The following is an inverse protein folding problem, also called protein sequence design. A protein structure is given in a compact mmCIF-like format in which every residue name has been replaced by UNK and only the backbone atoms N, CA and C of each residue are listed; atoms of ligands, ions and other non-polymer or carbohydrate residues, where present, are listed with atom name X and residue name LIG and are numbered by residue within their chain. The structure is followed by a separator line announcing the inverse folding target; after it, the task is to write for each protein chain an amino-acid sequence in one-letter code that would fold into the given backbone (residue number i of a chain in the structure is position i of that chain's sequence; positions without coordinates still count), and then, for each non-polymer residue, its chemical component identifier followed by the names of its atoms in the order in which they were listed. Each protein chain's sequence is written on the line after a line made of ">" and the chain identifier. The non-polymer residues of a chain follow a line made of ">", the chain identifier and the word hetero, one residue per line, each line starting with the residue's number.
data_IF_597313311741
#
_entry.id   IF_597313311741
#
_cell.length_a   1.000
_cell.length_b   1.000
_cell.length_c   1.000
_cell.angle_alpha   90.00
_cell.angle_beta   90.00
_cell.angle_gamma   90.00
#
_symmetry.space_group_name_H-M   'P 1'
#
loop_
_entity.id
_entity.type
_entity.pdbx_description
1 polymer ?
#
# COMPACT_ATOMS: atom_id res chain seq x y z
N UNK A 1 -9.50 15.85 26.98
CA UNK A 1 -9.42 14.73 26.63
C UNK A 1 -9.31 15.12 25.15
N UNK A 2 -8.61 15.25 24.14
CA UNK A 2 -8.62 15.34 22.62
C UNK A 2 -8.83 14.05 22.15
N UNK A 3 -10.21 13.53 21.84
CA UNK A 3 -10.99 12.43 20.92
C UNK A 3 -10.83 13.16 19.65
N UNK A 4 -9.74 12.65 18.75
CA UNK A 4 -9.89 12.52 16.92
C UNK A 4 -10.75 11.86 17.01
N UNK A 5 -11.58 12.53 16.23
CA UNK A 5 -12.06 10.93 14.72
C UNK A 5 -11.03 11.07 13.87
N UNK A 6 -10.40 10.16 12.93
CA UNK A 6 -9.40 9.82 12.19
C UNK A 6 -9.91 10.56 10.92
N UNK A 7 -9.43 11.77 9.79
CA UNK A 7 -10.43 12.29 8.97
C UNK A 7 -10.28 11.16 7.58
N UNK A 8 -9.95 10.09 7.61
CA UNK A 8 -9.84 9.46 6.70
C UNK A 8 -11.36 7.84 6.65
N UNK A 9 -11.43 8.26 7.97
CA UNK A 9 -12.94 6.94 8.58
C UNK A 9 -13.79 7.42 8.52
N UNK A 10 -14.34 8.14 7.20
CA UNK A 10 -15.99 9.11 7.20
C UNK A 10 -16.65 8.02 5.95
N UNK A 11 -15.87 6.91 5.44
CA UNK A 11 -16.84 6.22 4.12
C UNK A 11 -17.60 4.80 4.27
N UNK A 12 -16.65 4.19 5.29
CA UNK A 12 -17.68 3.12 5.90
C UNK A 12 -18.64 3.64 7.39
N UNK A 13 -19.93 3.31 6.90
CA UNK A 13 -21.09 3.69 8.28
C UNK A 13 -20.68 2.43 9.44
N UNK A 14 -19.64 1.23 8.89
CA UNK A 14 -19.95 0.27 9.84
C UNK A 14 -18.17 0.71 11.13
N UNK A 15 -17.87 1.79 11.13
CA UNK A 15 -16.82 2.18 12.36
C UNK A 15 -16.17 3.05 11.43
N UNK A 16 -15.23 3.43 12.76
CA UNK A 16 -13.98 4.40 12.19
C UNK A 16 -13.16 4.54 13.28
N UNK A 17 -11.65 4.84 12.56
CA UNK A 17 -10.79 4.79 13.82
C UNK A 17 -10.77 6.08 14.67
N UNK A 18 -9.98 6.12 15.75
CA UNK A 18 -9.88 7.23 16.65
C UNK A 18 -8.96 7.99 17.47
N UNK A 19 -8.08 8.90 17.91
CA UNK A 19 -6.76 8.65 18.74
C UNK A 19 -7.74 8.72 19.94
N UNK A 20 -7.05 8.32 21.02
CA UNK A 20 -6.93 8.36 23.12
C UNK A 20 -5.92 8.89 23.67
N UNK A 21 -5.56 9.58 24.04
CA UNK A 21 -4.06 10.12 24.88
C UNK A 21 -2.88 9.32 23.95
N UNK A 22 -3.10 9.46 22.70
CA UNK A 22 -1.80 8.94 21.69
C UNK A 22 -1.87 7.47 20.95
N UNK A 23 -3.04 6.66 21.58
CA UNK A 23 -3.22 5.49 21.07
C UNK A 23 -4.31 5.33 19.44
N UNK A 24 -3.69 4.53 18.97
CA UNK A 24 -5.15 4.07 18.49
C UNK A 24 -6.22 3.26 18.03
N UNK A 25 -7.38 3.65 18.45
CA UNK A 25 -8.75 2.82 18.25
C UNK A 25 -9.50 2.82 17.64
N UNK A 26 -10.41 1.92 17.28
CA UNK A 26 -11.62 1.72 16.33
C UNK A 26 -12.82 1.30 17.00
N UNK A 27 -13.65 2.04 17.25
CA UNK A 27 -15.15 1.69 17.09
C UNK A 27 -15.62 1.23 16.03
N UNK A 28 -15.97 0.29 16.62
CA UNK A 28 -16.97 -1.18 15.52
C UNK A 28 -18.63 -0.92 15.82
N UNK A 29 -19.31 -0.33 15.14
CA UNK A 29 -21.00 0.15 15.34
C UNK A 29 -21.76 -1.25 15.22
N UNK A 30 -22.87 -0.72 16.18
CA UNK A 30 -23.59 -2.03 15.73
C UNK A 30 -24.26 -2.74 14.70
N UNK A 31 -24.38 -1.76 13.36
CA UNK A 31 -24.48 -2.40 12.24
C UNK A 31 -23.45 -3.10 11.19
N UNK A 32 -22.45 -3.66 12.05
CA UNK A 32 -21.58 -4.68 11.57
C UNK A 32 -21.61 -5.54 13.01
N UNK A 33 -22.23 -5.71 13.84
CA UNK A 33 -22.05 -6.66 14.66
C UNK A 33 -22.01 -8.12 14.50
N UNK A 34 -22.92 -8.51 13.76
CA UNK A 34 -22.86 -9.57 12.85
C UNK A 34 -21.75 -9.97 11.85
N UNK A 35 -21.35 -9.44 11.10
CA UNK A 35 -20.08 -9.44 10.84
C UNK A 35 -18.64 -9.50 11.16
N UNK A 36 -18.87 -8.69 12.01
CA UNK A 36 -17.47 -9.11 13.14
C UNK A 36 -17.69 -9.97 14.16
N UNK A 37 -18.72 -10.59 14.80
CA UNK A 37 -18.68 -11.84 14.86
C UNK A 37 -18.90 -13.03 14.53
N UNK A 38 -19.33 -12.90 13.13
CA UNK A 38 -18.83 -13.91 12.18
C UNK A 38 -17.37 -13.78 12.18
N UNK A 39 -16.56 -12.60 11.61
CA UNK A 39 -15.18 -12.79 11.75
C UNK A 39 -14.59 -13.25 12.50
N UNK A 40 -14.71 -13.44 13.63
CA UNK A 40 -13.98 -14.26 14.90
C UNK A 40 -14.45 -15.01 15.49
N UNK A 41 -15.78 -15.69 15.25
CA UNK A 41 -15.77 -16.80 15.19
C UNK A 41 -15.24 -17.68 14.29
N UNK A 42 -15.83 -17.61 12.74
CA UNK A 42 -15.41 -17.95 11.85
C UNK A 42 -13.64 -18.75 11.85
N UNK A 43 -12.97 -18.57 12.62
CA UNK A 43 -11.61 -19.18 12.71
C UNK A 43 -10.51 -17.93 11.30
N UNK A 44 -11.33 -16.96 10.86
CA UNK A 44 -10.68 -16.07 10.03
C UNK A 44 -10.12 -15.13 10.18
N UNK A 45 -10.29 -14.67 10.89
CA UNK A 45 -9.36 -13.64 11.79
C UNK A 45 -7.98 -14.08 12.54
N UNK A 46 -8.24 -15.18 13.43
CA UNK A 46 -6.65 -15.93 13.86
C UNK A 46 -6.11 -16.24 12.68
N UNK A 47 -6.86 -17.30 11.49
CA UNK A 47 -5.82 -17.75 10.63
C UNK A 47 -5.56 -16.02 9.76
N UNK A 48 -5.90 -15.42 9.36
CA UNK A 48 -5.01 -14.46 8.69
C UNK A 48 -4.09 -13.76 9.48
N UNK A 49 -4.40 -13.51 11.10
CA UNK A 49 -3.48 -12.82 11.49
C UNK A 49 -1.93 -13.78 12.17
N UNK A 50 -2.68 -14.84 12.46
CA UNK A 50 -1.36 -16.13 12.27
C UNK A 50 -0.57 -16.33 10.92
N UNK A 51 -0.65 -15.64 9.94
CA UNK A 51 0.25 -15.48 8.58
C UNK A 51 0.34 -14.33 8.44
N UNK A 52 -0.04 -13.04 9.05
CA UNK A 52 0.29 -11.84 9.00
C UNK A 52 -0.02 -11.36 7.54
N UNK A 53 -1.26 -11.39 7.49
CA UNK A 53 -2.30 -11.00 6.18
C UNK A 53 -3.49 -9.76 6.84
N UNK A 54 -3.64 -10.05 7.99
CA UNK A 54 -4.44 -9.48 8.99
C UNK A 54 -4.18 -8.46 9.50
N UNK A 55 -4.05 -7.30 10.21
CA UNK A 55 -3.39 -6.37 11.23
C UNK A 55 -4.41 -6.89 12.63
N UNK A 56 -3.52 -7.73 13.78
CA UNK A 56 -3.58 -7.84 15.20
C UNK A 56 -4.34 -6.99 15.83
N UNK A 57 -5.69 -7.10 16.34
CA UNK A 57 -6.43 -6.17 17.23
C UNK A 57 -6.77 -6.78 18.70
N UNK A 58 -6.76 -5.95 19.91
CA UNK A 58 -7.72 -6.63 20.95
C UNK A 58 -8.60 -5.96 21.19
N UNK A 59 -9.87 -6.25 21.55
CA UNK A 59 -11.29 -5.74 22.06
C UNK A 59 -10.90 -5.43 23.39
N UNK A 60 -11.08 -3.79 23.77
CA UNK A 60 -10.98 -3.18 24.61
C UNK A 60 -12.15 -2.46 25.64
N UNK A 61 -12.26 -2.44 26.54
CA UNK A 61 -13.31 -1.55 27.27
C UNK A 61 -13.30 -0.12 27.28
N UNK A 62 -13.27 0.54 26.22
CA UNK A 62 -12.86 2.28 27.01
C UNK A 62 -14.11 2.62 26.59
N UNK A 63 -14.66 4.06 26.87
CA UNK A 63 -15.58 4.76 26.18
C UNK A 63 -15.68 5.25 25.29
N UNK A 64 -16.52 4.79 24.05
CA UNK A 64 -17.17 4.57 22.61
C UNK A 64 -17.09 6.31 22.31
N UNK A 65 -16.80 6.79 21.30
CA UNK A 65 -16.72 8.07 20.62
C UNK A 65 -18.50 8.52 20.58
N UNK A 66 -19.42 7.23 19.82
CA UNK A 66 -20.42 7.29 19.67
C UNK A 66 -21.25 6.22 20.41
N UNK A 67 -21.74 6.38 21.64
CA UNK A 67 -22.00 5.76 22.65
C UNK A 67 -23.32 4.81 22.10
N UNK A 68 -24.40 5.19 21.05
CA UNK A 68 -25.48 5.16 20.97
C UNK A 68 -25.40 4.11 19.39
N UNK A 69 -24.50 4.22 18.71
CA UNK A 69 -23.91 2.92 17.85
C UNK A 69 -23.20 1.94 17.82
N UNK A 70 -22.20 2.55 18.43
CA UNK A 70 -21.14 1.43 19.56
C UNK A 70 -21.69 0.32 20.18
N UNK A 71 -21.21 -1.07 18.62
CA UNK A 71 -21.29 -2.51 19.36
C UNK A 71 -19.74 -2.97 20.11
N UNK A 72 -18.25 -2.83 19.93
CA UNK A 72 -17.18 -3.10 20.50
C UNK A 72 -16.20 -1.80 19.82
N UNK A 73 -14.97 -1.62 21.08
CA UNK A 73 -13.93 -0.94 20.70
C UNK A 73 -12.48 -1.89 20.87
N UNK A 74 -12.08 -1.75 19.54
CA UNK A 74 -11.09 -2.51 19.38
C UNK A 74 -9.72 -1.88 19.14
N UNK A 75 -8.47 -2.21 19.64
CA UNK A 75 -7.13 -1.43 19.98
C UNK A 75 -6.22 -2.37 18.61
N UNK A 76 -6.35 -1.50 17.14
CA UNK A 76 -5.74 -2.55 16.73
C UNK A 76 -3.65 -2.32 17.00
N UNK A 77 -3.20 -3.24 16.40
CA UNK A 77 -1.67 -2.87 16.68
C UNK A 77 -1.25 -2.01 15.13
N UNK A 78 -0.24 -0.46 16.32
CA UNK A 78 0.24 0.29 15.29
C UNK A 78 0.80 -0.02 14.09
N UNK A 79 0.59 0.50 12.79
CA UNK A 79 1.60 0.37 11.68
C UNK A 79 2.66 1.32 12.21
N UNK A 80 3.48 0.91 11.97
CA UNK A 80 5.25 2.26 12.02
C UNK A 80 4.52 3.32 11.44
N UNK A 81 4.65 2.87 9.84
CA UNK A 81 4.06 3.74 8.85
C UNK A 81 3.75 3.97 7.65
N UNK A 82 2.70 4.44 7.40
CA UNK A 82 1.54 4.46 6.77
C UNK A 82 2.06 4.61 4.85
N UNK A 83 1.85 3.76 4.43
CA UNK A 83 2.54 4.16 2.88
C UNK A 83 1.32 4.48 2.28
N UNK A 84 1.42 4.96 0.56
CA UNK A 84 0.33 5.02 -0.30
C UNK A 84 0.90 4.17 -1.54
N UNK A 85 -0.23 4.05 -2.37
CA UNK A 85 -0.05 3.26 -3.52
C UNK A 85 0.89 3.44 -4.54
N UNK A 86 0.77 4.94 -4.52
CA UNK A 86 1.74 5.73 -5.84
C UNK A 86 3.12 5.78 -5.30
N UNK A 87 3.38 5.13 -3.76
CA UNK A 87 4.58 5.30 -3.57
C UNK A 87 5.54 3.99 -3.86
N UNK A 88 4.61 3.54 -4.24
CA UNK A 88 5.37 1.59 -4.08
C UNK A 88 5.92 1.19 -5.52
N UNK A 89 6.83 0.89 -4.96
CA UNK A 89 7.74 -0.19 -6.02
C UNK A 89 6.65 -1.21 -7.04
N UNK A 90 6.90 -1.79 -8.36
CA UNK A 90 5.98 -2.55 -8.55
C UNK A 90 6.02 -3.68 -8.16
N UNK A 91 6.82 -4.48 -7.38
CA UNK A 91 6.89 -5.51 -7.10
C UNK A 91 6.17 -5.25 -5.49
N UNK A 92 6.06 -4.22 -4.91
CA UNK A 92 4.74 -3.78 -3.85
C UNK A 92 3.73 -4.28 -4.25
N UNK A 93 3.43 -3.15 -4.97
CA UNK A 93 1.82 -2.96 -5.85
C UNK A 93 1.12 -4.55 -5.81
N UNK A 94 1.96 -5.51 -6.48
CA UNK A 94 2.18 -6.82 -7.02
C UNK A 94 1.92 -7.68 -5.92
N UNK A 95 2.78 -7.64 -4.60
CA UNK A 95 2.69 -8.31 -3.63
C UNK A 95 1.45 -7.97 -2.69
N UNK A 96 0.64 -6.43 -2.87
CA UNK A 96 -0.63 -6.55 -2.24
C UNK A 96 -1.32 -6.37 -3.07
N UNK A 97 -1.75 -6.70 -4.08
CA UNK A 97 -2.81 -7.43 -4.90
C UNK A 97 -2.49 -8.79 -4.90
N UNK A 98 -2.00 -9.22 -4.92
CA UNK A 98 -1.47 -11.08 -4.50
C UNK A 98 -2.04 -11.70 -3.09
N UNK A 99 -1.85 -10.37 -2.03
CA UNK A 99 -2.24 -10.38 -0.52
C UNK A 99 -3.74 -10.01 -0.28
N UNK A 100 -4.49 -9.44 -1.29
CA UNK A 100 -5.57 -9.25 -1.44
C UNK A 100 -6.62 -10.17 -1.97
N UNK A 101 -6.25 -11.15 -3.21
CA UNK A 101 -7.00 -11.98 -3.91
C UNK A 101 -6.45 -13.47 -2.48
N UNK A 102 -5.14 -12.95 -2.07
CA UNK A 102 -5.11 -14.92 -1.04
C UNK A 102 -5.88 -14.20 -0.03
N UNK A 103 -6.44 -13.20 0.66
CA UNK A 103 -6.99 -12.96 1.59
C UNK A 103 -9.29 -13.06 1.30
N UNK A 104 -8.82 -12.75 0.19
CA UNK A 104 -10.51 -13.16 -0.40
C UNK A 104 -10.98 -14.71 -0.27
N UNK A 105 -9.82 -15.10 -1.14
CA UNK A 105 -10.01 -16.75 -1.16
C UNK A 105 -10.37 -17.40 0.16
N UNK A 106 -9.63 -17.13 1.04
CA UNK A 106 -9.38 -17.57 2.62
C UNK A 106 -10.95 -17.40 3.12
N UNK A 107 -11.72 -15.68 2.99
CA UNK A 107 -12.75 -15.13 3.49
C UNK A 107 -13.98 -16.21 2.83
N UNK A 108 -13.65 -16.42 1.32
CA UNK A 108 -14.82 -17.28 0.91
C UNK A 108 -14.52 -18.51 1.42
N UNK A 109 -13.84 -19.04 2.21
CA UNK A 109 -13.75 -20.65 2.94
C UNK A 109 -14.65 -20.42 4.19
N UNK A 110 -14.20 -18.94 4.59
CA UNK A 110 -15.13 -19.04 5.65
C UNK A 110 -16.28 -18.44 5.74
N UNK A 111 -16.74 -18.53 4.44
CA UNK A 111 -18.51 -17.97 4.20
C UNK A 111 -18.63 -16.20 4.15
N UNK A 112 -17.39 -15.72 4.41
CA UNK A 112 -17.30 -14.33 4.12
C UNK A 112 -16.96 -13.57 2.99
N UNK A 113 -16.43 -12.62 2.64
CA UNK A 113 -16.32 -11.99 1.63
C UNK A 113 -15.51 -10.18 1.95
N UNK A 114 -14.26 -9.79 0.90
CA UNK A 114 -14.24 -8.89 0.88
C UNK A 114 -15.30 -7.68 0.51
N UNK A 115 -15.73 -6.74 0.79
CA UNK A 115 -16.62 -5.62 0.29
C UNK A 115 -15.95 -4.61 -0.35
N UNK A 116 -14.63 -4.45 0.28
CA UNK A 116 -13.64 -3.79 -0.43
C UNK A 116 -12.51 -4.38 -0.88
N UNK A 117 -11.88 -3.54 -1.71
CA UNK A 117 -10.55 -3.93 -2.20
C UNK A 117 -9.47 -2.73 -2.34
N UNK A 118 -9.67 -1.75 -2.01
CA UNK A 118 -8.88 -0.25 -2.18
C UNK A 118 -7.38 -1.16 -1.61
N UNK A 119 -6.04 -0.29 -2.62
CA UNK A 119 -5.40 -0.39 -2.28
C UNK A 119 -4.47 0.30 -1.28
N UNK A 120 -5.65 1.34 -0.45
CA UNK A 120 -5.33 2.12 0.72
C UNK A 120 -5.77 1.09 2.22
N UNK A 121 -6.09 0.20 1.67
CA UNK A 121 -6.18 -1.04 2.61
C UNK A 121 -5.44 -2.04 3.00
N UNK A 122 -3.84 -2.26 2.47
CA UNK A 122 -2.84 -2.56 2.61
C UNK A 122 -1.73 -1.57 2.63
N UNK A 123 -1.38 -2.72 3.61
CA UNK A 123 0.00 -1.58 4.16
C UNK A 123 1.10 -2.92 4.04
N UNK A 124 2.64 -2.32 4.37
CA UNK A 124 3.53 -3.17 4.87
C UNK A 124 4.06 -2.75 6.25
N UNK A 125 3.95 -4.18 7.18
CA UNK A 125 4.26 -4.30 8.04
C UNK A 125 5.40 -5.99 8.04
N UNK A 126 6.58 -5.47 8.82
CA UNK A 126 7.42 -6.77 8.91
C UNK A 126 7.23 -7.54 7.61
N UNK A 127 8.01 -6.92 6.81
CA UNK A 127 8.12 -6.90 5.63
C UNK A 127 6.92 -7.81 5.00
N UNK A 128 6.02 -7.92 5.26
CA UNK A 128 4.79 -8.72 4.59
C UNK A 128 3.64 -7.32 4.39
N UNK A 129 3.02 -7.57 3.20
CA UNK A 129 1.75 -6.91 2.51
C UNK A 129 0.33 -7.68 3.22
N UNK A 130 -0.37 -6.20 4.50
CA UNK A 130 -1.37 -6.71 5.55
C UNK A 130 -1.93 -6.29 5.21
N UNK A 131 -3.68 -6.45 5.44
CA UNK A 131 -4.69 -5.74 5.08
C UNK A 131 -5.18 -4.99 7.12
N UNK A 132 -5.09 -3.78 6.71
CA UNK A 132 -4.84 -2.89 7.99
C UNK A 132 -7.17 -2.84 8.19
N UNK A 133 -7.69 -3.05 7.39
CA UNK A 133 -9.14 -3.17 7.67
C UNK A 133 -9.54 -4.14 8.20
N UNK A 134 -9.85 -4.34 9.24
CA UNK A 134 -10.59 -5.23 9.99
C UNK A 134 -12.04 -5.56 9.36
N UNK A 135 -12.82 -3.84 9.43
CA UNK A 135 -14.69 -3.74 8.65
C UNK A 135 -14.59 -4.60 7.27
N UNK A 136 -13.39 -4.60 6.49
CA UNK A 136 -13.82 -4.78 5.11
C UNK A 136 -14.29 -6.39 4.76
N UNK A 137 -14.51 -7.06 5.99
CA UNK A 137 -15.44 -8.56 5.54
C UNK A 137 -17.02 -8.36 6.01
N UNK A 138 -17.47 -9.13 4.98
CA UNK A 138 -18.50 -9.24 4.74
C UNK A 138 -19.22 -10.68 4.46
N UNK A 139 -20.37 -11.07 4.86
CA UNK A 139 -21.38 -12.34 4.73
C UNK A 139 -21.01 -12.99 2.79
N UNK A 140 -20.42 -13.72 3.12
CA UNK A 140 -20.64 -14.39 1.48
C UNK A 140 -22.34 -14.84 1.35
N UNK A 141 -22.88 -14.32 0.12
CA UNK A 141 -23.99 -15.01 -0.15
C UNK A 141 -24.00 -15.70 -1.73
N UNK A 142 -24.39 -16.94 -1.48
CA UNK A 142 -24.37 -17.43 -2.66
C UNK A 142 -24.76 -17.20 -4.02
N UNK A 143 -24.35 -17.47 -4.78
CA UNK A 143 -24.69 -16.70 -6.34
C UNK A 143 -24.18 -15.16 -6.77
N UNK A 144 -23.82 -14.53 -5.64
CA UNK A 144 -23.71 -13.17 -6.26
C UNK A 144 -22.17 -13.14 -6.42
N UNK A 145 -22.22 -11.78 -7.23
CA UNK A 145 -20.30 -11.88 -7.69
C UNK A 145 -19.89 -11.47 -6.23
N UNK A 146 -18.17 -10.80 -6.66
CA UNK A 146 -17.08 -10.59 -5.67
C UNK A 146 -17.77 -8.65 -5.94
N UNK A 147 -18.27 -8.14 -5.17
CA UNK A 147 -18.44 -6.71 -5.10
C UNK A 147 -17.94 -5.77 -5.39
N UNK A 148 -16.08 -6.10 -5.16
CA UNK A 148 -15.13 -5.35 -4.92
C UNK A 148 -14.26 -5.66 -6.53
N UNK A 149 -15.00 -6.92 -7.28
CA UNK A 149 -13.72 -6.98 -8.44
C UNK A 149 -13.61 -5.97 -9.04
N UNK A 150 -14.16 -4.91 -9.55
CA UNK A 150 -14.05 -3.76 -10.17
C UNK A 150 -13.07 -3.08 -9.26
N UNK A 151 -13.39 -2.47 -8.49
CA UNK A 151 -12.55 -2.19 -7.86
C UNK A 151 -11.29 -2.31 -7.84
N UNK A 152 -10.52 -3.96 -7.35
CA UNK A 152 -9.47 -4.83 -7.32
C UNK A 152 -8.97 -4.62 -8.56
N UNK A 153 -9.63 -4.54 -9.47
CA UNK A 153 -9.09 -3.95 -11.69
C UNK A 153 -8.54 -2.69 -11.16
N UNK A 154 -9.11 -1.74 -10.59
CA UNK A 154 -8.88 -0.26 -10.82
C UNK A 154 -7.57 0.00 -9.78
N UNK A 155 -7.74 -0.89 -8.65
CA UNK A 155 -6.52 -0.08 -8.02
C UNK A 155 -5.07 -0.85 -7.60
N UNK A 156 -5.16 -2.70 -8.64
CA UNK A 156 -4.31 -3.13 -8.48
C UNK A 156 -4.01 -3.81 -9.60
N UNK A 157 -4.42 -4.38 -10.61
CA UNK A 157 -4.48 -5.00 -12.24
C UNK A 157 -4.30 -4.23 -13.33
N UNK A 158 -4.74 -2.83 -13.37
CA UNK A 158 -4.86 -1.82 -13.94
C UNK A 158 -3.03 -0.86 -13.84
N UNK A 159 -3.13 -0.54 -12.70
CA UNK A 159 -1.59 -0.23 -12.44
C UNK A 159 -0.21 -1.47 -12.46
N UNK A 160 -0.35 -2.13 -12.30
CA UNK A 160 0.47 -3.16 -12.29
C UNK A 160 0.48 -3.66 -14.15
N UNK A 161 -0.76 -3.55 -14.70
CA UNK A 161 -0.52 -3.64 -16.18
C UNK A 161 0.27 -2.70 -16.83
N UNK A 162 -0.10 -1.30 -16.20
CA UNK A 162 0.52 -0.23 -16.98
C UNK A 162 1.82 -0.16 -16.75
N UNK A 163 2.45 -0.43 -15.36
CA UNK A 163 3.78 -0.42 -14.91
C UNK A 163 4.87 -1.14 -15.81
N UNK A 164 4.06 -2.59 -16.26
CA UNK A 164 4.39 -3.35 -16.63
C UNK A 164 5.04 -3.58 -18.25
N UNK A 165 3.63 -3.06 -18.71
CA UNK A 165 3.29 -2.76 -20.69
C UNK A 165 3.67 -1.75 -21.20
N UNK A 166 3.45 -0.09 -20.44
CA UNK A 166 3.87 0.80 -21.05
C UNK A 166 5.39 1.69 -20.23
N UNK A 167 4.76 1.79 -19.02
CA UNK A 167 5.69 2.27 -18.25
C UNK A 167 6.14 2.55 -16.67
N UNK A 168 6.63 2.25 -16.41
CA UNK A 168 6.95 2.47 -14.54
C UNK A 168 6.33 3.53 -14.23
N UNK A 169 6.72 4.68 -14.46
CA UNK A 169 5.90 5.92 -13.94
C UNK A 169 4.59 6.38 -13.99
N UNK A 170 3.49 5.00 -14.78
CA UNK A 170 2.54 5.67 -14.44
C UNK A 170 1.19 5.00 -13.70
N UNK A 171 2.58 4.53 -12.35
CA UNK A 171 1.61 4.12 -11.25
C UNK A 171 1.48 5.50 -10.15
N UNK A 172 2.07 6.74 -10.68
CA UNK A 172 1.57 7.99 -10.21
C UNK A 172 0.26 8.21 -10.74
N UNK A 173 -0.64 7.63 -11.17
CA UNK A 173 -2.01 7.85 -12.01
C UNK A 173 -2.72 7.71 -10.18
N UNK A 174 -2.14 6.45 -9.75
CA UNK A 174 -2.76 6.64 -8.37
C UNK A 174 -3.01 7.65 -7.49
N UNK A 175 -2.38 8.30 -7.54
CA UNK A 175 -2.27 9.99 -6.97
C UNK A 175 -3.11 10.43 -7.14
N UNK A 176 -3.86 10.67 -8.69
CA UNK A 176 -5.06 11.47 -9.33
C UNK A 176 -5.79 10.00 -9.17
N UNK A 177 -6.25 9.40 -9.17
CA UNK A 177 -7.57 8.19 -8.94
C UNK A 177 -7.38 7.77 -7.63
N UNK A 178 -7.42 8.34 -6.79
CA UNK A 178 -7.49 7.57 -5.53
C UNK A 178 -8.07 6.79 -5.40
N UNK A 179 -9.51 6.50 -6.04
CA UNK A 179 -10.54 5.53 -5.97
C UNK A 179 -9.99 4.50 -7.03
N UNK A 180 -8.75 4.51 -7.48
CA UNK A 180 -8.33 3.75 -8.34
C UNK A 180 -7.83 3.88 -10.26
N UNK A 181 -7.51 3.56 -10.86
CA UNK A 181 -7.22 3.77 -12.16
C UNK A 181 -8.51 4.01 -13.24
N UNK A 182 -9.10 4.53 -13.60
CA UNK A 182 -10.46 3.89 -15.05
C UNK A 182 -9.75 2.98 -15.43
N UNK A 183 -10.73 2.22 -15.50
CA UNK A 183 -10.30 0.84 -16.69
C UNK A 183 -10.77 0.94 -17.96
N UNK A 184 -11.55 1.87 -18.76
CA UNK A 184 -11.30 2.59 -20.00
C UNK A 184 -9.89 3.18 -20.31
N UNK A 185 -9.74 4.58 -19.16
CA UNK A 185 -8.32 4.71 -19.20
C UNK A 185 -7.35 4.06 -19.38
N UNK A 186 -7.16 3.15 -18.63
CA UNK A 186 -6.07 2.21 -18.40
C UNK A 186 -6.34 1.40 -20.14
N UNK A 187 -7.32 0.88 -20.53
CA UNK A 187 -7.30 0.13 -21.63
C UNK A 187 -7.50 1.04 -22.89
N UNK A 188 -6.92 2.14 -22.61
CA UNK A 188 -6.58 3.14 -23.26
C UNK A 188 -5.19 3.35 -24.00
N UNK A 189 -4.59 3.88 -22.95
CA UNK A 189 -3.32 3.49 -22.34
C UNK A 189 -2.29 2.52 -22.82
N UNK A 190 -3.10 1.10 -22.72
CA UNK A 190 -2.29 -0.02 -22.88
C UNK A 190 -2.20 -0.42 -24.35
N UNK A 191 -0.74 -1.00 -24.62
CA UNK A 191 -0.61 -1.11 -25.78
C UNK A 191 -1.77 -2.49 -26.40
N UNK A 192 -2.08 -1.94 -27.58
CA UNK A 192 -2.77 -3.42 -28.25
C UNK A 192 -2.63 -4.09 -28.25
N UNK A 193 -1.27 -5.16 -28.23
CA UNK A 193 -1.10 -6.52 -27.93
C UNK A 193 -1.36 -6.86 -26.54
N UNK A 194 -1.37 -5.88 -25.41
CA UNK A 194 -2.29 -6.53 -24.27
C UNK A 194 -3.86 -7.08 -24.75
N UNK A 195 -4.62 -6.79 -25.60
CA UNK A 195 -5.59 -7.35 -26.02
C UNK A 195 -5.84 -9.22 -26.12
N UNK A 196 -4.08 -9.48 -26.84
CA UNK A 196 -4.26 -10.68 -27.04
C UNK A 196 -3.46 -11.46 -25.55
N UNK A 197 -3.46 -10.49 -24.28
CA UNK A 197 -3.33 -11.66 -22.78
C UNK A 197 -4.75 -11.47 -22.44
N UNK A 198 -5.30 -12.83 -22.74
CA UNK A 198 -6.46 -13.54 -22.07
C UNK A 198 -7.45 -13.01 -20.80
N UNK A 199 -6.05 -12.55 -19.82
CA UNK A 199 -6.41 -12.23 -18.49
C UNK A 199 -6.64 -10.87 -18.22
N UNK A 200 -5.61 -9.53 -18.71
CA UNK A 200 -6.00 -8.54 -19.52
C UNK A 200 -6.93 -8.12 -20.25
N UNK A 201 -7.66 -8.89 -21.28
CA UNK A 201 -8.24 -8.60 -22.43
C UNK A 201 -9.60 -8.94 -21.59
N UNK A 202 -9.94 -10.01 -20.56
CA UNK A 202 -10.92 -10.50 -20.00
C UNK A 202 -11.48 -9.19 -18.31
N UNK A 203 -10.21 -8.89 -18.06
CA UNK A 203 -10.71 -7.96 -17.09
C UNK A 203 -10.43 -6.58 -16.72
N UNK A 204 -9.35 -5.95 -17.75
CA UNK A 204 -9.68 -4.96 -18.37
C UNK A 204 -10.21 -4.27 -19.46
N UNK A 205 -10.25 -4.83 -20.78
CA UNK A 205 -10.71 -4.38 -22.41
C UNK A 205 -11.94 -4.31 -22.05
N UNK A 206 -12.08 -5.64 -21.82
CA UNK A 206 -13.47 -6.25 -21.94
C UNK A 206 -14.52 -5.42 -20.62
N UNK A 207 -14.15 -5.22 -19.62
CA UNK A 207 -14.67 -4.76 -18.29
C UNK A 207 -15.10 -3.19 -18.59
N UNK A 208 -14.24 -2.64 -18.99
CA UNK A 208 -13.84 -0.94 -19.62
C UNK A 208 -15.07 -1.02 -20.77
N UNK A 209 -15.16 -1.82 -21.91
CA UNK A 209 -16.02 -1.93 -22.56
C UNK A 209 -17.33 -1.86 -22.32
N UNK A 210 -17.71 -3.09 -21.23
CA UNK A 210 -18.99 -2.97 -20.78
C UNK A 210 -19.33 -1.96 -19.72
N UNK A 211 -18.26 -1.14 -19.53
CA UNK A 211 -18.58 0.10 -18.17
C UNK A 211 -19.08 1.06 -19.13
N UNK A 212 -18.53 1.63 -20.21
CA UNK A 212 -19.20 2.67 -21.22
C UNK A 212 -20.44 2.04 -21.56
N UNK A 213 -20.35 1.21 -22.03
CA UNK A 213 -22.14 0.43 -22.88
C UNK A 213 -22.96 0.87 -21.39
N UNK A 214 -23.19 0.57 -20.85
CA UNK A 214 -23.58 0.74 -19.05
C UNK A 214 -24.01 1.73 -18.40
N UNK A 215 -22.78 3.10 -18.67
CA UNK A 215 -22.92 3.63 -18.23
C UNK A 215 -23.65 5.37 -18.54
N UNK A 216 -25.24 4.90 -19.32
CA UNK A 216 -26.08 5.50 -19.40
C UNK A 216 -27.32 4.56 -19.34
N UNK A 217 -27.65 3.31 -19.48
CA UNK A 217 -28.70 2.40 -18.76
C UNK A 217 -28.97 2.84 -17.54
N UNK A 218 -30.10 3.62 -16.65
CA UNK A 218 -31.00 3.54 -15.37
C UNK A 218 -30.50 2.11 -14.97
N UNK A 219 -29.95 1.57 -14.36
CA UNK A 219 -29.03 0.49 -13.70
C UNK A 219 -30.67 -0.58 -12.70
N UNK A 220 -31.78 0.28 -12.73
CA UNK A 220 -33.04 -0.48 -12.31
C UNK A 220 -33.46 -1.54 -13.34
N UNK A 221 -33.44 -0.97 -14.75
CA UNK A 221 -33.80 -2.57 -15.26
C UNK A 221 -33.55 -3.53 -16.23
N UNK A 222 -32.35 -3.91 -15.55
CA UNK A 222 -31.74 -5.05 -16.55
C UNK A 222 -31.01 -5.95 -15.54
N UNK A 223 -31.83 -6.29 -14.14
CA UNK A 223 -30.78 -7.48 -13.36
C UNK A 223 -31.62 -8.52 -13.56
N UNK A 224 -31.20 -9.22 -14.77
CA UNK A 224 -30.90 -10.61 -15.10
C UNK A 224 -29.33 -10.98 -14.49
N UNK A 225 -29.11 -10.95 -13.24
CA UNK A 225 -28.08 -10.92 -12.36
C UNK A 225 -27.65 -12.80 -12.82
N UNK A 226 -27.31 -13.17 -13.82
CA UNK A 226 -26.81 -14.81 -13.96
C UNK A 226 -26.28 -14.80 -12.60
N UNK A 227 -26.77 -15.23 -11.92
CA UNK A 227 -25.83 -16.64 -10.33
C UNK A 227 -24.92 -16.95 -10.90
N UNK A 228 -23.49 -16.50 -10.32
CA UNK A 228 -22.10 -17.18 -10.02
C UNK A 228 -22.17 -17.55 -8.86
N UNK A 229 -21.78 -19.03 -9.52
CA UNK A 229 -21.65 -20.31 -8.70
C UNK A 229 -20.36 -19.87 -7.76
N UNK A 230 -19.93 -20.27 -6.11
CA UNK A 230 -18.48 -20.32 -5.48
C UNK A 230 -17.75 -21.03 -6.05
N UNK A 231 -17.87 -21.51 -6.82
CA UNK A 231 -16.66 -22.28 -7.83
C UNK A 231 -16.47 -21.63 -9.01
N UNK A 232 -17.77 -20.71 -9.46
CA UNK A 232 -16.86 -19.91 -10.47
C UNK A 232 -16.32 -18.37 -10.06
N UNK A 233 -16.85 -17.86 -8.90
CA UNK A 233 -16.03 -16.90 -8.03
C UNK A 233 -14.15 -17.11 -7.83
N UNK A 234 -14.11 -18.50 -7.57
CA UNK A 234 -12.68 -19.39 -7.23
C UNK A 234 -12.29 -19.37 -8.41
N UNK A 235 -12.71 -19.62 -9.23
CA UNK A 235 -12.17 -19.94 -10.71
C UNK A 235 -11.61 -18.41 -11.14
N UNK A 236 -12.74 -17.57 -10.81
CA UNK A 236 -12.04 -16.04 -10.92
C UNK A 236 -11.06 -15.38 -10.68
N UNK A 237 -10.72 -15.71 -8.78
CA UNK A 237 -9.96 -15.19 -8.26
C UNK A 237 -8.43 -15.67 -8.53
N UNK A 238 -8.52 -17.28 -9.12
CA UNK A 238 -7.47 -17.91 -9.54
C UNK A 238 -6.84 -17.19 -10.90
N UNK A 239 -7.77 -17.08 -11.97
CA UNK A 239 -7.63 -16.39 -13.25
C UNK A 239 -6.79 -14.43 -12.78
N UNK A 240 -7.37 -13.84 -11.74
CA UNK A 240 -6.94 -12.57 -11.47
C UNK A 240 -5.34 -13.11 -11.06
N UNK A 241 -5.03 -13.68 -10.19
CA UNK A 241 -3.91 -14.40 -9.37
C UNK A 241 -3.12 -14.60 -10.37
N UNK A 242 -3.24 -15.09 -11.44
CA UNK A 242 -2.55 -16.06 -12.81
C UNK A 242 -2.35 -14.72 -13.18
N UNK A 243 -3.14 -13.51 -13.85
CA UNK A 243 -2.79 -12.70 -14.75
C UNK A 243 -1.69 -11.71 -13.93
N UNK A 244 -1.79 -11.39 -12.26
CA UNK A 244 -1.02 -10.76 -11.89
C UNK A 244 0.44 -11.51 -11.51
N UNK A 245 0.50 -12.38 -11.76
CA UNK A 245 1.85 -13.41 -11.36
C UNK A 245 2.38 -13.10 -12.72
N UNK A 246 1.92 -13.39 -13.79
CA UNK A 246 2.54 -13.09 -15.23
C UNK A 246 3.15 -11.77 -15.21
N UNK A 247 2.59 -10.65 -14.71
CA UNK A 247 3.18 -9.38 -15.14
C UNK A 247 4.13 -9.14 -14.35
N UNK A 248 5.50 -8.99 -15.00
CA UNK A 248 6.56 -8.48 -14.34
C UNK A 248 7.40 -7.33 -14.77
N UNK A 249 8.09 -6.88 -14.30
CA UNK A 249 8.64 -5.49 -14.56
C UNK A 249 10.20 -5.50 -14.58
N UNK A 250 11.04 -5.58 -15.25
CA UNK A 250 12.59 -5.47 -14.85
C UNK A 250 12.82 -4.19 -15.31
N UNK A 251 13.52 -3.26 -14.48
CA UNK A 251 14.14 -2.01 -14.82
C UNK A 251 15.41 -2.40 -15.84
N UNK A 252 15.87 -0.98 -16.80
CA UNK A 252 16.41 -0.98 -17.77
C UNK A 252 18.13 -1.24 -17.56
N UNK A 253 18.94 -1.82 -17.08
CA UNK A 253 20.28 -1.27 -16.95
C UNK A 253 20.69 -1.91 -15.94
N UNK A 254 19.58 -3.25 -15.63
CA UNK A 254 20.11 -3.92 -14.83
C UNK A 254 20.59 -5.09 -14.13
N UNK A 255 22.12 -4.94 -14.91
CA UNK A 255 23.47 -5.33 -14.26
C UNK A 255 23.51 -5.21 -12.92
N UNK A 256 23.51 -5.78 -11.68
CA UNK A 256 23.61 -4.91 -10.48
C UNK A 256 24.86 -5.09 -10.13
N UNK A 257 25.94 -4.80 -10.89
CA UNK A 257 26.80 -4.15 -10.25
C UNK A 257 27.00 -2.44 -10.66
N UNK A 258 26.50 -1.61 -11.63
CA UNK A 258 26.34 -0.49 -12.26
C UNK A 258 25.97 0.85 -11.38
N UNK A 259 25.33 0.58 -10.40
CA UNK A 259 25.23 1.84 -9.67
C UNK A 259 27.03 2.55 -8.93
N UNK A 260 26.90 0.89 -8.43
CA UNK A 260 28.16 1.77 -7.86
C UNK A 260 29.64 1.21 -8.17
N UNK A 261 29.83 0.71 -9.51
CA UNK A 261 30.81 0.38 -10.38
C UNK A 261 31.15 1.77 -10.76
N UNK A 262 30.01 2.66 -10.54
CA UNK A 262 30.47 3.78 -11.41
C UNK A 262 30.56 4.89 -9.86
N UNK A 263 31.05 5.08 -9.08
CA UNK A 263 31.29 5.44 -7.94
C UNK A 263 32.55 6.18 -7.87
N UNK A 264 32.41 7.58 -7.62
CA UNK A 264 33.84 8.49 -7.37
C UNK A 264 34.63 8.35 -6.21
N UNK A 265 34.16 7.23 -4.91
CA UNK A 265 34.86 6.79 -4.42
C UNK A 265 35.91 5.63 -4.12
N UNK A 266 37.06 5.71 -3.19
CA UNK A 266 37.86 4.49 -3.06
C UNK A 266 36.94 3.22 -1.85
N UNK A 267 36.97 1.85 -2.55
CA UNK A 267 36.36 1.12 -1.63
C UNK A 267 36.76 1.67 0.21
N UNK A 268 37.86 2.08 0.26
CA UNK A 268 38.25 2.78 1.91
C UNK A 268 37.53 3.97 2.49
N UNK A 269 36.90 4.70 1.41
CA UNK A 269 36.09 6.21 1.84
C UNK A 269 34.58 5.12 2.08
N UNK A 270 34.16 4.44 1.27
CA UNK A 270 32.71 4.21 1.61
C UNK A 270 32.71 3.21 2.43
N UNK A 271 33.57 2.51 2.86
CA UNK A 271 33.99 1.50 4.08
C UNK A 271 33.99 2.19 5.16
N UNK A 272 34.18 3.29 5.55
CA UNK A 272 34.77 4.17 6.62
C UNK A 272 33.86 5.13 6.67
N UNK A 273 32.43 5.41 5.40
CA UNK A 273 31.30 6.06 5.90
C UNK A 273 30.48 5.17 6.56
N UNK A 274 30.25 3.95 5.86
CA UNK A 274 29.52 2.86 6.76
C UNK A 274 29.92 2.83 8.13
N UNK A 275 31.27 2.64 8.58
CA UNK A 275 31.41 2.95 9.99
C UNK A 275 30.64 3.27 10.40
N UNK A 276 30.95 5.21 10.42
CA UNK A 276 30.17 5.98 11.02
C UNK A 276 29.11 6.71 11.25
N UNK A 277 28.35 6.21 10.11
CA UNK A 277 26.88 6.05 10.55
C UNK A 277 25.96 4.99 11.05
N UNK A 278 27.20 3.67 10.51
CA UNK A 278 26.65 2.38 12.33
C UNK A 278 27.09 2.87 13.16
N UNK A 279 28.15 3.57 13.70
CA UNK A 279 28.38 4.43 14.71
C UNK A 279 27.32 4.96 15.44
N UNK A 280 27.02 6.07 14.60
CA UNK A 280 25.65 6.99 15.49
C UNK A 280 24.52 6.75 15.18
N UNK A 281 24.25 5.67 14.45
CA UNK A 281 22.67 4.52 14.67
C UNK A 281 22.70 4.42 16.04
N UNK A 282 24.15 3.54 16.68
CA UNK A 282 24.30 2.58 17.94
C UNK A 282 24.64 3.99 19.04
N UNK A 283 24.82 4.71 18.89
CA UNK A 283 24.66 5.88 19.96
C UNK A 283 23.54 6.84 20.25
N UNK A 284 22.85 7.08 19.05
CA UNK A 284 21.89 7.31 19.22
C UNK A 284 20.31 6.82 19.33
N UNK A 285 20.45 5.51 19.23
CA UNK A 285 19.52 4.60 19.17
C UNK A 285 17.95 5.26 18.95
N UNK A 286 17.63 5.62 17.45
CA UNK A 286 16.42 6.15 17.21
C UNK A 286 15.71 4.83 17.46
N UNK A 287 14.03 5.10 17.02
CA UNK A 287 13.39 3.79 16.65
C UNK A 287 12.85 3.76 15.58
N UNK A 288 13.41 5.28 14.99
CA UNK A 288 13.09 5.38 13.45
C UNK A 288 13.88 6.20 12.56
N UNK A 289 14.38 5.60 11.85
CA UNK A 289 15.32 6.28 10.38
C UNK A 289 14.51 6.42 9.14
N UNK A 290 14.66 8.00 8.56
CA UNK A 290 14.42 8.28 7.25
C UNK A 290 15.53 8.10 6.44
N UNK A 291 15.80 7.63 5.34
CA UNK A 291 16.82 7.49 4.72
C UNK A 291 16.50 8.08 3.16
N UNK A 292 16.99 9.69 2.69
CA UNK A 292 16.23 10.25 2.14
C UNK A 292 17.62 10.39 0.52
N UNK A 293 17.00 9.68 -0.46
CA UNK A 293 17.91 9.33 -1.29
C UNK A 293 18.89 8.49 -1.39
N UNK A 294 17.69 6.91 -0.57
CA UNK A 294 18.89 5.62 -0.46
C UNK A 294 19.03 4.79 -1.66
N UNK A 295 18.88 5.27 -2.52
CA UNK A 295 19.36 4.60 -3.75
C UNK A 295 18.69 3.08 -3.09
N UNK A 296 19.51 1.90 -3.92
CA UNK A 296 18.87 0.62 -3.25
C UNK A 296 18.93 0.50 -2.01
N UNK A 297 19.56 1.06 -0.85
CA UNK A 297 19.48 0.99 0.13
C UNK A 297 20.40 0.18 1.44
N UNK A 298 21.69 0.45 0.76
CA UNK A 298 23.06 0.03 1.32
C UNK A 298 23.53 0.98 2.87
N UNK A 299 22.80 1.97 2.68
CA UNK A 299 23.42 2.85 4.01
C UNK A 299 21.80 2.31 5.16
N UNK A 300 20.49 2.64 3.83
CA UNK A 300 19.49 2.26 5.15
C UNK A 300 19.11 0.52 5.79
N UNK A 301 20.56 -0.45 5.51
CA UNK A 301 20.46 -1.19 5.83
C UNK A 301 21.21 -1.10 7.10
N UNK A 302 22.29 0.01 7.46
CA UNK A 302 23.10 0.09 8.54
C UNK A 302 22.18 0.20 9.95
N UNK A 303 21.01 1.05 9.72
CA UNK A 303 20.04 1.26 10.89
C UNK A 303 18.91 -0.42 10.97
N UNK A 304 18.58 -0.77 9.77
CA UNK A 304 17.90 -1.80 9.91
C UNK A 304 17.92 -3.68 10.64
N UNK A 305 19.08 -3.14 10.50
CA UNK A 305 20.06 -4.28 10.28
C UNK A 305 20.48 -4.33 12.22
N UNK A 306 20.58 -3.07 12.97
CA UNK A 306 20.55 -2.95 14.47
C UNK A 306 18.83 -2.77 14.88
N UNK A 307 17.76 -3.23 14.04
CA UNK A 307 16.73 -3.56 14.71
C UNK A 307 15.77 -1.59 14.53
N UNK A 308 16.58 -0.97 14.12
CA UNK A 308 15.76 0.52 14.06
C UNK A 308 14.26 0.22 12.29
N UNK A 309 13.52 0.61 12.81
CA UNK A 309 12.85 0.74 11.65
C UNK A 309 13.15 1.38 11.10
N UNK A 310 13.16 1.18 9.31
CA UNK A 310 14.01 2.21 8.38
C UNK A 310 12.84 2.67 6.98
N UNK A 311 12.59 3.72 6.82
CA UNK A 311 11.86 4.04 5.97
C UNK A 311 12.97 4.58 4.68
N UNK A 312 13.31 3.83 3.32
CA UNK A 312 14.47 4.04 2.46
C UNK A 312 13.19 5.14 1.11
N UNK A 313 13.74 6.30 1.12
CA UNK A 313 13.26 6.59 -0.22
C UNK A 313 13.93 6.73 -1.47
N UNK A 314 13.93 7.01 -2.63
CA UNK A 314 13.92 7.34 -3.73
C UNK A 314 13.46 7.98 -4.33
N UNK A 315 13.87 8.95 -5.73
CA UNK A 315 13.16 9.26 -6.77
C UNK A 315 13.30 7.94 -7.65
N UNK A 316 14.02 7.21 -8.14
CA UNK A 316 14.36 6.12 -8.96
C UNK A 316 13.59 5.21 -8.67
N UNK A 317 12.53 4.71 -9.40
CA UNK A 317 11.70 3.34 -9.34
C UNK A 317 12.53 2.47 -9.58
N UNK A 318 13.70 2.38 -10.07
CA UNK A 318 14.25 1.08 -10.30
C UNK A 318 15.32 0.51 -8.72
N UNK A 319 15.94 1.67 -8.41
CA UNK A 319 16.57 1.64 -7.22
C UNK A 319 15.81 1.63 -6.00
N UNK A 320 14.42 1.70 -6.03
CA UNK A 320 13.05 1.11 -4.79
C UNK A 320 12.75 -0.31 -5.35
N UNK A 321 12.86 -0.71 -6.05
CA UNK A 321 12.43 -2.20 -6.89
C UNK A 321 13.42 -3.01 -6.47
N UNK A 322 14.60 -2.58 -6.63
CA UNK A 322 15.80 -3.42 -6.49
C UNK A 322 15.79 -3.47 -4.96
N UNK A 323 15.75 -2.45 -4.26
CA UNK A 323 15.95 -2.03 -2.56
C UNK A 323 15.06 -3.45 -2.26
N UNK A 324 13.86 -2.99 -2.50
CA UNK A 324 12.44 -3.93 -2.07
C UNK A 324 12.78 -6.05 -2.29
N UNK A 325 13.29 -6.14 -4.00
CA UNK A 325 13.44 -7.31 -4.15
C UNK A 325 14.49 -8.05 -2.93
N UNK A 326 15.65 -7.08 -2.76
CA UNK A 326 16.81 -7.47 -1.72
C UNK A 326 16.59 -7.51 -0.89
N UNK A 327 15.26 -6.90 0.07
CA UNK A 327 14.23 -7.08 1.12
C UNK A 327 13.77 -8.12 1.54
N UNK A 328 13.11 -8.40 0.13
CA UNK A 328 12.53 -9.60 -0.28
C UNK A 328 13.23 -11.20 0.17
N UNK A 329 14.33 -11.27 -0.44
CA UNK A 329 15.30 -12.26 -0.91
C UNK A 329 15.99 -12.23 0.63
N UNK A 330 16.21 -11.62 1.07
CA UNK A 330 17.32 -11.52 2.58
C UNK A 330 16.14 -11.62 3.81
N UNK A 331 14.80 -10.88 3.61
CA UNK A 331 13.86 -11.43 4.82
C UNK A 331 13.63 -10.52 5.36
N UNK A 332 14.32 -9.10 5.41
CA UNK A 332 14.11 -8.17 5.96
C UNK A 332 13.43 -8.08 6.59
N UNK A 333 12.64 -7.41 7.79
CA UNK A 333 11.75 -7.05 8.25
C UNK A 333 11.34 -5.62 8.89
N UNK A 334 12.32 -4.79 8.79
CA UNK A 334 12.71 -3.78 9.65
C UNK A 334 12.89 -2.35 8.50
N UNK A 335 12.81 -2.51 7.18
CA UNK A 335 13.28 -1.95 5.99
C UNK A 335 11.69 -1.44 5.14
N UNK A 336 11.45 -0.36 5.03
CA UNK A 336 10.68 0.02 4.31
C UNK A 336 10.88 0.76 2.92
N UNK A 337 11.22 0.13 1.72
CA UNK A 337 11.47 0.64 0.24
C UNK A 337 10.09 1.65 -0.39
N UNK A 338 10.15 2.75 -0.75
CA UNK A 338 9.33 3.83 -0.89
C UNK A 338 9.75 4.49 -2.24
N UNK A 339 9.07 4.79 -3.45
CA UNK A 339 9.47 6.05 -3.83
C UNK A 339 8.70 7.33 -3.81
N UNK A 340 9.68 8.30 -3.70
CA UNK A 340 9.44 9.64 -3.27
C UNK A 340 10.02 10.92 -4.11
N UNK A 341 9.60 11.49 -4.87
CA UNK A 341 10.09 12.55 -5.38
C UNK A 341 9.99 13.73 -4.37
N UNK A 342 11.62 13.86 -3.49
CA UNK A 342 11.37 15.33 -2.50
C UNK A 342 10.87 16.57 -3.04
N UNK A 343 11.38 17.37 -3.83
CA UNK A 343 11.02 18.40 -4.85
C UNK A 343 9.40 18.53 -5.17
N UNK A 344 8.58 17.08 -5.27
CA UNK A 344 7.07 17.59 -5.41
C UNK A 344 6.64 16.27 -4.48
N UNK A 345 6.72 16.23 -2.96
CA UNK A 345 6.67 14.88 -2.10
C UNK A 345 4.89 14.85 -2.31
N UNK A 346 4.63 13.19 -1.60
CA UNK A 346 3.22 13.06 -1.62
C UNK A 346 2.59 13.89 -0.42
N UNK A 347 1.41 14.45 -1.14
CA UNK A 347 0.37 15.78 -0.93
C UNK A 347 -0.48 15.43 -0.02
N UNK A 348 -0.78 15.91 0.82
CA UNK A 348 -2.04 15.74 1.33
C UNK A 348 -3.31 15.79 0.40
N UNK A 349 -3.99 13.97 0.32
CA UNK A 349 -5.03 14.05 -0.89
C UNK A 349 -6.66 13.91 0.02
N UNK A 350 -7.11 13.67 -0.92
CA UNK A 350 -8.83 12.88 -1.02
C UNK A 350 -9.93 13.73 -0.22
N UNK A 351 -10.67 13.90 0.40
CA UNK A 351 -11.96 14.34 0.81
C UNK A 351 -10.90 15.28 1.44
N UNK A 352 -11.16 16.79 1.44
CA UNK A 352 -11.00 18.35 2.27
C UNK A 352 -9.78 18.02 2.40
N UNK A 353 -8.66 17.57 1.11
CA UNK A 353 -7.12 17.76 1.80
C UNK A 353 -7.08 16.82 3.01
N UNK A 354 -7.26 16.19 3.32
CA UNK A 354 -7.24 15.63 4.76
C UNK A 354 -7.34 13.67 5.09
N UNK A 355 -7.64 13.52 3.98
CA UNK A 355 -7.97 11.93 4.13
C UNK A 355 -6.92 10.94 3.77
N UNK A 356 -6.07 11.70 3.38
CA UNK A 356 -4.97 10.91 3.58
C UNK A 356 -3.42 12.13 4.04
N UNK A 357 -2.58 11.75 4.57
CA UNK A 357 -1.23 12.85 5.60
C UNK A 357 -0.45 12.92 4.02
N UNK A 358 -0.16 13.74 3.93
CA UNK A 358 1.36 14.46 3.25
C UNK A 358 2.64 13.71 4.01
N UNK A 359 3.49 13.91 3.07
CA UNK A 359 4.74 13.96 3.31
C UNK A 359 5.25 13.92 4.86
N UNK A 360 5.45 15.37 5.10
CA UNK A 360 5.43 16.05 6.43
C UNK A 360 4.77 15.96 7.13
N UNK A 361 3.95 15.60 7.11
CA UNK A 361 2.47 15.11 8.54
C UNK A 361 2.89 13.97 8.83
N UNK A 362 3.57 12.99 8.34
CA UNK A 362 3.65 11.56 8.48
C UNK A 362 4.90 12.08 9.42
N UNK A 363 5.98 13.14 9.56
CA UNK A 363 6.81 13.02 10.27
C UNK A 363 6.45 13.18 12.23
N UNK A 364 7.49 13.44 12.80
CA UNK A 364 9.08 13.33 13.09
C UNK A 364 9.50 12.33 12.41
N UNK A 365 10.32 11.57 11.80
CA UNK A 365 11.78 10.71 12.28
C UNK A 365 12.19 10.92 13.31
N UNK A 366 13.01 9.78 13.92
CA UNK A 366 14.20 9.97 15.22
C UNK A 366 15.25 10.51 14.07
N UNK A 367 15.27 10.17 13.43
CA UNK A 367 16.80 10.21 12.54
C UNK A 367 16.24 10.31 10.99
N UNK A 368 17.25 11.41 10.42
CA UNK A 368 17.17 11.69 9.10
C UNK A 368 18.49 11.33 8.38
N UNK A 369 18.95 10.53 7.24
CA UNK A 369 20.08 10.40 6.41
C UNK A 369 19.63 11.07 5.02
N UNK A 370 20.45 11.87 4.92
CA UNK A 370 20.30 12.69 3.51
C UNK A 370 22.25 12.96 2.83
N UNK A 371 22.65 11.92 2.61
CA UNK A 371 24.21 11.34 2.67
C UNK A 371 24.17 11.73 1.35
N UNK A 372 23.62 11.88 0.12
CA UNK A 372 23.71 12.40 -0.89
C UNK A 372 22.98 12.98 -1.73
N UNK A 373 22.21 13.37 -1.25
CA UNK A 373 20.73 14.30 -1.58
C UNK A 373 21.09 16.07 -1.66
N UNK A 374 21.73 16.76 -0.90
CA UNK A 374 22.04 18.16 -0.67
C UNK A 374 22.22 18.61 -2.06
N UNK A 375 23.25 18.22 -2.76
CA UNK A 375 23.62 18.91 -4.09
C UNK A 375 22.51 18.05 -5.18
N UNK A 376 21.67 17.45 -5.37
CA UNK A 376 20.52 17.12 -6.25
C UNK A 376 19.29 17.87 -6.05
N UNK A 377 19.22 18.57 -4.87
CA UNK A 377 18.13 19.48 -4.85
C UNK A 377 18.55 21.01 -4.58
N UNK A 378 19.65 21.34 -4.46
CA UNK A 378 20.18 22.57 -4.18
C UNK A 378 21.13 22.85 -6.21
N UNK A 379 21.49 21.99 -6.71
CA UNK A 379 22.02 22.33 -7.95
C UNK A 379 21.01 21.76 -9.22
N UNK A 380 20.82 20.55 -9.11
CA UNK A 380 19.67 20.32 -10.02
C UNK A 380 18.13 20.52 -10.19
N UNK A 381 17.82 21.24 -9.45
CA UNK A 381 16.36 21.74 -8.62
C UNK A 381 16.62 23.08 -8.64
N UNK A 382 18.07 23.60 -8.70
CA UNK A 382 18.14 25.35 -8.00
C UNK A 382 17.04 25.69 -6.72
N UNK A 383 17.00 24.64 -5.75
CA UNK A 383 17.15 24.99 -4.35
C UNK A 383 18.15 25.65 -3.32
N UNK A 384 17.45 27.15 -2.81
CA UNK A 384 17.79 27.55 -1.86
C UNK A 384 18.79 27.04 -0.52
N UNK A 385 19.80 27.06 -0.29
CA UNK A 385 20.41 26.10 0.39
C UNK A 385 19.54 26.29 1.96
N UNK A 386 19.58 27.37 2.32
CA UNK A 386 18.42 27.89 3.52
C UNK A 386 17.01 27.43 3.63
N UNK A 387 16.31 27.30 2.43
CA UNK A 387 14.83 26.17 2.20
C UNK A 387 15.12 24.74 2.59
N UNK A 388 16.72 23.96 1.92
CA UNK A 388 16.68 23.17 2.52
C UNK A 388 17.48 22.91 3.84
N UNK A 389 17.73 23.40 4.52
CA UNK A 389 17.77 23.75 5.86
C UNK A 389 16.70 23.80 6.93
N UNK A 390 15.59 25.05 6.46
CA UNK A 390 14.47 25.12 7.19
C UNK A 390 13.80 23.65 6.66
N UNK A 391 13.16 23.15 5.82
CA UNK A 391 12.56 21.65 5.49
C UNK A 391 13.31 20.77 6.17
N UNK A 392 14.75 20.51 6.56
CA UNK A 392 15.16 19.42 7.72
C UNK A 392 14.91 19.94 9.26
N UNK A 393 14.68 21.41 9.86
CA UNK A 393 14.35 21.35 10.38
C UNK A 393 12.63 21.53 11.39
N UNK A 394 12.10 21.45 10.02
CA UNK A 394 10.48 21.10 10.30
C UNK A 394 10.52 19.70 10.42
#
# INVERSE_FOLDING_TARGET
>A
MNRNQHPASFRDPSGFLFTDEGALYRQVNQQYADEYQRLMESGLYENLSKIGRLVTHQEVDIEPIQPEKAFKIIQPELIPFISYPYEWSFSQLKEAALATLAIQKRALNAEMSLKDASAYNIQFHQGKAILIDTLSFEFYKEGTPWVAYKQFCQHFLAPLALMAKTDIRLSQLLRVYIDGIPLDLASELLPKSTKLNAGLMMHIHMHAKAQVKYADEDVEEKKQNKAISKQSLLGLLENLKNTVKKLDWTPAGTEWGNYYEITNYSDSAFLHKKELISAWVAETKPKEVWDLGANNGVFSRLASEQGVFTVSFDIDPAAVEQNYRQMKSAKETNLLPLVLDLTNPSPALGWHNRERESFTERAPADMVFALALVHHLAISNNLPFQQLADFFSD
#
